data_IF_759976753741
#
_entry.id   IF_759976753741
#
_cell.length_a   1.000
_cell.length_b   1.000
_cell.length_c   1.000
_cell.angle_alpha   90.00
_cell.angle_beta   90.00
_cell.angle_gamma   90.00
#
_symmetry.space_group_name_H-M   'P 1'
#
loop_
_entity.id
_entity.type
_entity.pdbx_description
1 polymer ?
#
# COMPACT_ATOMS: atom_id res chain seq x y z
N UNK A 1 2.77 4.06 -17.08
CA UNK A 1 1.44 4.14 -16.76
C UNK A 1 1.68 5.47 -15.59
N UNK A 2 1.11 6.52 -16.07
CA UNK A 2 1.44 7.88 -14.96
C UNK A 2 0.54 7.53 -14.17
N UNK A 3 1.34 7.32 -13.26
CA UNK A 3 0.41 7.85 -11.82
C UNK A 3 0.06 8.88 -11.05
N UNK A 4 -1.01 9.20 -10.52
CA UNK A 4 -1.03 10.44 -10.24
C UNK A 4 -0.16 10.85 -9.16
N UNK A 5 0.51 12.09 -9.07
CA UNK A 5 1.70 12.51 -7.75
C UNK A 5 1.37 12.11 -6.87
N UNK A 6 -0.25 12.67 -6.18
CA UNK A 6 -0.93 12.20 -5.09
C UNK A 6 -0.49 10.54 -4.69
N UNK A 7 -0.09 10.03 -5.60
CA UNK A 7 -0.53 8.58 -4.63
C UNK A 7 1.46 8.39 -4.69
N UNK A 8 2.23 8.94 -5.46
CA UNK A 8 3.67 8.82 -4.97
C UNK A 8 3.60 9.21 -3.43
N UNK A 9 3.22 10.44 -3.35
CA UNK A 9 3.19 10.94 -1.65
C UNK A 9 2.55 10.03 -0.70
N UNK A 10 2.02 9.61 -0.85
CA UNK A 10 1.02 8.36 0.10
C UNK A 10 1.93 7.32 -0.07
N UNK A 11 2.28 6.56 -0.53
CA UNK A 11 3.04 5.75 -0.90
C UNK A 11 4.52 6.22 0.04
N UNK A 12 5.01 7.16 -0.31
CA UNK A 12 6.50 7.40 0.68
C UNK A 12 5.95 7.39 1.83
N UNK A 13 5.09 7.96 2.38
CA UNK A 13 4.93 8.36 4.06
C UNK A 13 4.16 6.86 4.38
N UNK A 14 4.35 5.64 3.83
CA UNK A 14 3.89 4.59 4.42
C UNK A 14 5.82 3.98 5.66
N UNK A 15 5.51 3.53 6.77
CA UNK A 15 6.61 3.19 7.68
C UNK A 15 7.85 2.50 7.18
N UNK A 16 7.42 1.26 6.47
CA UNK A 16 8.11 0.36 5.89
C UNK A 16 8.58 0.72 4.32
N UNK A 17 9.64 -0.05 4.04
CA UNK A 17 10.55 0.20 2.83
C UNK A 17 9.44 -0.46 1.74
N UNK A 18 9.16 0.14 0.58
CA UNK A 18 7.97 -0.38 0.07
C UNK A 18 8.70 -1.36 -1.43
N UNK A 19 8.36 -2.65 -1.40
CA UNK A 19 9.25 -3.45 -2.49
C UNK A 19 8.24 -3.46 -3.65
N UNK A 20 6.76 -2.96 -3.76
CA UNK A 20 6.06 -2.66 -5.02
C UNK A 20 4.57 -2.48 -4.60
N UNK A 21 4.02 -1.77 -5.35
CA UNK A 21 2.66 -1.84 -5.46
C UNK A 21 1.91 -1.83 -6.33
N UNK A 22 0.72 -1.76 -6.79
CA UNK A 22 -0.39 -2.12 -8.04
C UNK A 22 -1.43 -1.48 -7.69
N UNK A 23 -2.02 -0.65 -8.74
CA UNK A 23 -3.60 -0.41 -8.76
C UNK A 23 -4.57 -1.27 -8.49
N UNK A 24 -5.16 -1.66 -7.97
CA UNK A 24 -6.17 -2.51 -7.45
C UNK A 24 -7.78 -2.17 -7.58
N UNK A 25 -8.69 -2.80 -7.02
CA UNK A 25 -9.97 -2.26 -7.04
C UNK A 25 -11.19 -2.41 -8.38
N UNK A 26 -11.92 -1.52 -9.08
CA UNK A 26 -12.96 -1.32 -10.05
C UNK A 26 -11.53 -1.16 -11.28
N UNK A 27 -10.51 -0.13 -10.70
CA UNK A 27 -9.16 -0.34 -12.33
C UNK A 27 -9.04 -1.29 -12.31
N UNK A 28 -8.20 -2.27 -11.39
CA UNK A 28 -8.05 -3.87 -12.04
C UNK A 28 -9.25 -4.82 -12.66
N UNK A 29 -10.30 -4.21 -11.87
CA UNK A 29 -11.22 -5.38 -12.69
C UNK A 29 -12.09 -4.85 -13.87
N UNK A 30 -11.63 -3.72 -14.25
CA UNK A 30 -12.11 -3.49 -15.29
C UNK A 30 -13.44 -2.37 -15.61
N UNK A 31 -14.13 -2.47 -14.72
CA UNK A 31 -15.35 -1.43 -14.24
C UNK A 31 -14.79 -0.04 -13.38
N UNK A 32 -13.71 0.98 -13.88
CA UNK A 32 -13.95 2.03 -12.98
C UNK A 32 -14.88 3.16 -13.42
N UNK A 33 -15.79 3.87 -12.74
CA UNK A 33 -16.03 5.29 -13.43
C UNK A 33 -15.36 6.41 -12.78
N UNK A 34 -15.98 7.37 -13.41
CA UNK A 34 -15.02 9.05 -13.30
C UNK A 34 -14.89 9.19 -11.78
N UNK A 35 -15.79 8.87 -10.81
CA UNK A 35 -15.76 9.15 -9.42
C UNK A 35 -15.06 7.69 -8.67
N UNK A 36 -15.03 6.85 -9.29
CA UNK A 36 -14.08 5.84 -8.61
C UNK A 36 -12.74 6.40 -8.29
N UNK A 37 -12.22 5.88 -6.82
CA UNK A 37 -10.98 6.53 -6.19
C UNK A 37 -9.78 5.30 -6.41
N UNK A 38 -8.62 5.33 -6.03
CA UNK A 38 -7.61 4.42 -6.56
C UNK A 38 -7.58 3.30 -5.22
N UNK A 39 -7.80 2.31 -4.95
CA UNK A 39 -7.37 1.20 -4.45
C UNK A 39 -5.83 0.61 -4.48
N UNK A 40 -4.95 1.17 -3.87
CA UNK A 40 -3.49 0.84 -3.93
C UNK A 40 -3.19 -0.83 -2.87
N UNK A 41 -2.87 -2.02 -3.40
CA UNK A 41 -2.29 -2.81 -2.83
C UNK A 41 -0.50 -3.18 -3.20
N UNK A 42 0.32 -3.69 -2.21
CA UNK A 42 1.37 -3.56 -1.87
C UNK A 42 2.23 -4.40 -1.11
N UNK A 43 3.43 -4.34 -1.22
CA UNK A 43 4.10 -5.53 -0.29
C UNK A 43 5.06 -4.80 0.15
N UNK A 44 5.39 -4.39 1.65
CA UNK A 44 6.84 -3.57 2.34
C UNK A 44 7.61 -4.88 3.16
N UNK A 45 8.89 -4.34 3.08
CA UNK A 45 9.59 -5.18 3.80
C UNK A 45 9.61 -4.90 5.02
N UNK A 46 9.28 -5.70 5.59
CA UNK A 46 9.48 -5.80 7.17
C UNK A 46 10.79 -5.86 8.10
N UNK A 47 11.44 -5.17 9.02
CA UNK A 47 12.76 -5.45 10.30
C UNK A 47 12.48 -7.05 10.33
N UNK A 48 13.48 -7.72 10.28
CA UNK A 48 13.84 -9.23 10.87
C UNK A 48 13.13 -9.54 11.87
N UNK A 49 13.67 -8.95 12.86
CA UNK A 49 13.25 -8.47 14.21
C UNK A 49 11.73 -8.72 14.58
N UNK A 50 10.67 -8.35 13.81
CA UNK A 50 9.32 -7.70 13.97
C UNK A 50 8.75 -8.63 13.67
N UNK A 51 9.55 -9.82 12.49
CA UNK A 51 8.92 -10.97 12.20
C UNK A 51 9.50 -12.11 12.56
N UNK A 52 10.81 -12.19 13.33
CA UNK A 52 11.35 -13.49 13.40
C UNK A 52 11.72 -13.15 15.21
N UNK A 53 10.47 -13.71 15.90
CA UNK A 53 10.83 -12.59 17.72
C UNK A 53 9.82 -13.66 18.45
N UNK A 54 9.42 -13.27 19.73
CA UNK A 54 9.02 -14.04 20.37
C UNK A 54 7.36 -13.02 20.66
N UNK A 55 7.62 -12.01 20.08
CA UNK A 55 6.22 -11.44 20.28
C UNK A 55 5.91 -11.12 19.11
N UNK A 56 4.41 -10.56 18.95
CA UNK A 56 3.96 -10.24 17.42
C UNK A 56 3.90 -8.86 17.19
N UNK A 57 3.81 -8.61 16.40
CA UNK A 57 4.84 -7.06 16.13
C UNK A 57 3.15 -6.28 15.82
N UNK A 58 3.07 -4.87 15.16
CA UNK A 58 1.68 -4.55 14.65
C UNK A 58 0.97 -4.88 13.79
N UNK A 59 0.11 -5.67 13.59
CA UNK A 59 -0.50 -6.07 12.23
C UNK A 59 -1.40 -5.14 11.17
N UNK A 60 -1.67 -4.27 11.61
CA UNK A 60 -2.05 -3.14 11.80
C UNK A 60 -1.58 -1.81 11.48
N UNK A 61 -1.67 -1.01 10.43
CA UNK A 61 -1.44 0.59 10.94
C UNK A 61 -2.59 1.57 10.07
N UNK A 62 -3.06 2.33 11.17
CA UNK A 62 -4.54 2.49 10.12
C UNK A 62 -3.85 4.38 10.27
N UNK A 63 -4.14 4.75 9.31
CA UNK A 63 -4.07 6.65 9.16
C UNK A 63 -5.72 7.04 9.10
N UNK A 64 -6.27 7.61 10.04
CA UNK A 64 -7.76 8.39 9.87
C UNK A 64 -7.36 9.73 9.06
#
# INVERSE_FOLDING_TARGET
MNIPTSLDTIIRQQPYPLLFAIISGSHLYGFPSPDSDYDLRGVHILPVREVVGLKTGNETIEVS
#
